data_IF_379503841448
#
_entry.id   IF_379503841448
#
_cell.length_a   1.000
_cell.length_b   1.000
_cell.length_c   1.000
_cell.angle_alpha   90.00
_cell.angle_beta   90.00
_cell.angle_gamma   90.00
#
_symmetry.space_group_name_H-M   'P 1'
#
loop_
_entity.id
_entity.type
_entity.pdbx_description
1 polymer ?
#
# COMPACT_ATOMS: atom_id res chain seq x y z
N UNK A 1 -16.39 37.29 -58.43
CA UNK A 1 -15.30 37.69 -57.60
C UNK A 1 -15.83 37.36 -56.15
N UNK A 2 -15.21 35.87 -55.38
CA UNK A 2 -15.42 34.95 -54.48
C UNK A 2 -14.18 35.28 -53.75
N UNK A 3 -14.08 35.39 -52.77
CA UNK A 3 -13.20 35.37 -51.69
C UNK A 3 -12.83 33.79 -51.37
N UNK A 4 -11.47 33.85 -50.95
CA UNK A 4 -10.92 32.58 -50.76
C UNK A 4 -10.76 32.84 -48.94
N UNK A 5 -11.49 31.04 -48.39
CA UNK A 5 -11.81 31.07 -47.29
C UNK A 5 -10.13 31.08 -46.48
N UNK A 6 -9.80 31.40 -45.69
CA UNK A 6 -8.24 31.23 -44.95
C UNK A 6 -8.38 29.57 -44.43
N UNK A 7 -7.58 29.14 -44.87
CA UNK A 7 -7.00 27.62 -44.36
C UNK A 7 -6.92 27.70 -42.60
N UNK A 8 -7.74 26.40 -42.48
CA UNK A 8 -8.33 26.40 -41.52
C UNK A 8 -7.36 25.35 -40.73
N UNK A 9 -6.22 26.43 -39.30
CA UNK A 9 -5.70 25.32 -38.61
C UNK A 9 -6.27 24.32 -37.86
N UNK A 10 -5.75 23.05 -38.43
CA UNK A 10 -5.86 21.65 -37.77
C UNK A 10 -5.20 22.17 -36.29
N UNK A 11 -6.43 21.74 -35.36
CA UNK A 11 -5.92 21.43 -33.65
C UNK A 11 -4.97 20.64 -33.13
N UNK A 12 -3.84 20.15 -34.27
CA UNK A 12 -2.81 19.09 -34.22
C UNK A 12 -1.21 19.02 -33.93
N UNK A 13 -1.55 20.37 -32.94
CA UNK A 13 -0.15 20.54 -32.39
C UNK A 13 -0.41 20.36 -30.89
N UNK A 14 -1.31 20.05 -29.95
CA UNK A 14 -1.01 19.63 -28.74
C UNK A 14 -0.18 18.79 -28.31
N UNK A 15 0.75 18.53 -28.75
CA UNK A 15 1.49 17.43 -27.84
C UNK A 15 1.90 18.19 -26.68
N UNK A 16 1.22 17.49 -25.98
CA UNK A 16 1.47 18.24 -24.56
C UNK A 16 2.88 17.99 -24.20
N UNK A 17 3.64 19.30 -23.61
CA UNK A 17 5.12 19.58 -23.04
C UNK A 17 5.26 18.14 -22.30
N UNK A 18 5.70 17.52 -22.90
CA UNK A 18 6.18 15.81 -21.75
C UNK A 18 6.54 16.55 -20.35
N UNK A 19 5.35 16.41 -19.24
CA UNK A 19 5.68 16.62 -17.97
C UNK A 19 6.33 15.47 -17.51
N UNK A 20 6.51 15.03 -16.69
CA UNK A 20 6.68 13.47 -15.50
C UNK A 20 6.00 12.90 -16.17
N UNK A 21 6.07 11.71 -16.64
CA UNK A 21 4.93 11.17 -16.23
C UNK A 21 4.96 10.28 -15.24
N UNK A 22 3.62 10.16 -14.39
CA UNK A 22 3.14 9.32 -12.78
C UNK A 22 3.69 7.98 -12.65
N UNK A 23 4.89 7.80 -12.29
CA UNK A 23 5.18 6.33 -12.14
C UNK A 23 3.89 5.67 -11.25
N UNK A 24 3.90 4.52 -11.91
CA UNK A 24 2.97 3.89 -12.12
C UNK A 24 3.01 2.75 -10.39
N UNK A 25 1.75 3.16 -9.97
CA UNK A 25 1.50 2.39 -8.21
C UNK A 25 1.32 1.01 -8.46
N UNK A 26 2.79 0.59 -7.69
CA UNK A 26 2.74 -0.87 -7.19
C UNK A 26 1.10 -1.15 -6.25
N UNK A 27 -0.13 -2.30 -6.43
CA UNK A 27 -1.15 -2.35 -5.73
C UNK A 27 -2.10 -1.36 -5.78
N UNK A 28 -1.84 -1.18 -6.46
CA UNK A 28 -3.35 -0.06 -7.15
C UNK A 28 -4.87 -0.64 -6.19
N UNK A 29 -4.99 -2.03 -6.30
CA UNK A 29 -6.41 -2.30 -5.52
C UNK A 29 -6.37 -2.18 -3.65
N UNK A 30 -5.34 -1.67 -3.28
CA UNK A 30 -4.67 -1.25 -1.78
C UNK A 30 -5.43 0.44 -2.03
N UNK A 31 -5.34 1.06 -2.98
CA UNK A 31 -5.98 2.45 -3.08
C UNK A 31 -7.30 2.59 -3.43
N UNK A 32 -7.82 1.18 -4.15
CA UNK A 32 -9.39 1.19 -4.90
C UNK A 32 -10.24 1.51 -3.19
N UNK A 33 -11.47 2.61 -3.96
CA UNK A 33 -12.59 2.67 -2.94
C UNK A 33 -13.39 1.46 -2.50
N UNK A 34 -13.33 0.87 -3.39
CA UNK A 34 -13.97 -1.00 -3.37
C UNK A 34 -13.55 -1.60 -2.83
N UNK A 35 -12.40 -1.83 -2.05
CA UNK A 35 -12.09 -2.87 -1.28
C UNK A 35 -12.78 -3.06 0.22
N UNK A 36 -13.06 -4.14 0.26
CA UNK A 36 -13.96 -5.17 1.42
C UNK A 36 -13.32 -4.66 2.74
N UNK A 37 -11.90 -4.07 2.82
CA UNK A 37 -10.92 -3.60 4.05
C UNK A 37 -10.72 -2.25 3.75
N UNK A 38 -11.97 -1.91 4.29
CA UNK A 38 -12.26 -0.12 4.46
C UNK A 38 -11.92 0.66 5.35
N UNK A 39 -10.55 0.12 5.52
CA UNK A 39 -9.55 1.24 6.20
C UNK A 39 -8.62 2.09 5.30
N UNK A 40 -9.81 3.46 4.72
CA UNK A 40 -8.72 4.36 4.24
C UNK A 40 -7.35 5.21 4.21
N UNK A 41 -6.17 3.79 4.77
CA UNK A 41 -5.54 4.17 4.70
C UNK A 41 -4.29 4.22 3.48
N UNK A 42 -4.62 5.24 2.87
CA UNK A 42 -3.91 5.87 2.22
C UNK A 42 -2.94 6.20 1.87
N UNK A 43 -2.36 6.62 3.43
CA UNK A 43 -0.89 6.47 3.91
C UNK A 43 -0.15 5.10 4.00
N UNK A 44 0.84 4.98 3.05
CA UNK A 44 1.32 3.53 3.31
C UNK A 44 2.37 3.84 4.93
N UNK A 45 2.67 5.23 5.45
CA UNK A 45 3.26 4.72 7.00
C UNK A 45 1.97 4.41 7.46
N UNK A 46 1.01 4.93 8.04
CA UNK A 46 -0.53 4.22 8.60
C UNK A 46 -0.45 3.05 8.34
N UNK A 47 -0.04 2.06 7.39
CA UNK A 47 -0.36 0.81 6.82
C UNK A 47 0.83 0.23 7.54
N UNK A 48 2.27 0.60 7.39
CA UNK A 48 2.95 -0.18 8.12
C UNK A 48 3.00 0.01 9.64
N UNK A 49 2.54 0.96 9.83
CA UNK A 49 2.08 0.90 11.50
C UNK A 49 1.12 0.48 12.17
N UNK A 50 -0.10 -0.10 11.49
CA UNK A 50 -1.18 -0.67 11.75
C UNK A 50 -0.45 -2.32 11.64
N UNK A 51 0.03 -2.71 10.44
CA UNK A 51 0.67 -4.29 10.49
C UNK A 51 1.85 -4.85 11.39
N UNK A 52 2.86 -3.14 11.72
CA UNK A 52 3.91 -3.15 12.84
C UNK A 52 2.98 -3.72 13.98
N UNK A 53 2.22 -2.67 14.72
CA UNK A 53 1.04 -3.12 15.63
C UNK A 53 0.43 -4.51 15.90
N UNK A 54 -0.15 -4.53 14.81
CA UNK A 54 -0.73 -5.93 14.41
C UNK A 54 0.07 -7.36 14.77
N UNK A 55 1.15 -7.31 14.12
CA UNK A 55 2.71 -8.23 14.45
C UNK A 55 2.83 -8.10 15.86
N UNK A 56 3.28 -7.11 16.10
CA UNK A 56 3.11 -7.22 17.87
C UNK A 56 2.15 -7.45 18.71
N UNK A 57 1.25 -7.52 18.65
CA UNK A 57 -0.02 -7.76 19.39
C UNK A 57 -0.08 -9.67 19.00
N UNK A 58 0.07 -10.08 17.97
CA UNK A 58 1.00 -11.66 17.51
C UNK A 58 1.30 -11.92 18.41
N UNK A 59 2.77 -11.29 18.08
CA UNK A 59 4.03 -11.80 18.74
C UNK A 59 4.02 -12.00 20.65
N UNK A 60 3.12 -10.73 21.14
CA UNK A 60 2.91 -11.05 22.91
C UNK A 60 1.41 -12.06 23.11
N UNK A 61 0.51 -12.54 21.64
CA UNK A 61 -0.45 -13.21 22.16
C UNK A 61 0.64 -14.73 22.21
N UNK A 62 1.28 -15.01 20.84
CA UNK A 62 2.22 -15.84 21.03
C UNK A 62 3.09 -16.39 22.29
N UNK A 63 3.75 -15.47 22.63
CA UNK A 63 4.87 -15.68 23.63
C UNK A 63 3.88 -16.01 25.17
N UNK A 64 2.57 -15.49 25.42
CA UNK A 64 1.85 -16.04 26.58
C UNK A 64 0.68 -17.37 26.37
N UNK A 65 0.92 -17.69 25.16
CA UNK A 65 0.53 -18.88 25.12
C UNK A 65 1.76 -19.97 24.88
N UNK A 66 2.64 -19.51 24.33
CA UNK A 66 4.17 -20.75 24.52
C UNK A 66 4.83 -20.83 25.70
N UNK A 67 4.38 -19.50 26.80
CA UNK A 67 4.20 -19.51 28.18
C UNK A 67 3.50 -20.77 29.03
N UNK A 68 2.76 -20.47 28.59
CA UNK A 68 1.45 -21.58 28.99
C UNK A 68 1.69 -23.38 28.60
N UNK A 69 1.81 -23.65 27.39
CA UNK A 69 2.39 -24.36 26.80
C UNK A 69 3.75 -25.22 27.11
N UNK A 70 4.58 -24.29 27.76
CA UNK A 70 5.31 -24.15 28.87
C UNK A 70 5.32 -25.28 30.12
N UNK A 71 4.40 -25.03 30.68
CA UNK A 71 4.25 -25.23 31.86
C UNK A 71 2.83 -26.61 31.98
N UNK A 72 2.74 -27.08 30.90
CA UNK A 72 2.49 -28.50 30.63
C UNK A 72 1.04 -28.75 29.69
N UNK A 73 0.68 -27.73 29.11
CA UNK A 73 -0.41 -27.64 28.41
C UNK A 73 -0.07 -28.32 27.10
N UNK A 74 -0.12 -29.62 27.27
CA UNK A 74 0.80 -30.33 26.10
C UNK A 74 -0.03 -29.97 24.28
N UNK A 75 -0.99 -29.14 24.48
CA UNK A 75 -1.79 -28.83 22.83
C UNK A 75 -1.93 -27.37 22.95
N UNK A 76 -1.33 -26.79 23.84
CA UNK A 76 -1.26 -25.05 23.36
C UNK A 76 -0.12 -24.68 22.21
N UNK A 77 1.02 -25.38 22.27
CA UNK A 77 2.12 -25.22 21.38
C UNK A 77 0.97 -25.16 19.95
N UNK A 78 0.57 -25.93 19.23
CA UNK A 78 0.17 -25.66 18.03
C UNK A 78 -0.81 -24.48 17.97
N UNK A 79 -1.42 -23.87 18.72
CA UNK A 79 -1.86 -22.84 18.99
C UNK A 79 -1.32 -21.69 18.99
N UNK A 80 -0.21 -22.13 19.61
CA UNK A 80 1.18 -20.65 19.44
C UNK A 80 1.52 -20.53 17.68
N UNK A 81 1.61 -21.59 17.67
CA UNK A 81 2.20 -21.36 15.96
C UNK A 81 1.13 -20.94 15.02
N UNK A 82 0.14 -21.23 15.44
CA UNK A 82 -0.84 -20.59 14.34
C UNK A 82 -1.21 -19.45 14.89
N UNK A 83 -0.95 -18.97 15.80
CA UNK A 83 -1.25 -17.16 16.29
C UNK A 83 -0.11 -16.55 15.56
N UNK A 84 0.92 -17.06 15.42
CA UNK A 84 2.06 -16.71 14.86
C UNK A 84 2.43 -16.37 13.33
N UNK A 85 1.75 -17.90 12.93
CA UNK A 85 1.28 -17.85 11.31
C UNK A 85 0.59 -16.83 11.10
N UNK A 86 -0.50 -16.65 11.72
CA UNK A 86 -1.46 -15.29 11.19
C UNK A 86 -1.04 -14.18 11.36
N UNK A 87 -0.40 -13.94 12.80
CA UNK A 87 -0.51 -12.30 12.92
C UNK A 87 0.65 -12.30 12.40
N UNK A 88 1.85 -12.85 12.32
CA UNK A 88 3.54 -12.46 12.45
C UNK A 88 3.49 -12.52 10.72
N UNK A 89 2.77 -13.83 10.30
CA UNK A 89 3.20 -13.98 8.59
C UNK A 89 2.72 -12.82 8.03
N UNK A 90 0.98 -12.62 8.26
CA UNK A 90 0.34 -11.54 7.44
C UNK A 90 0.95 -9.87 7.87
N UNK A 91 1.23 -10.03 8.86
CA UNK A 91 1.62 -8.41 9.24
C UNK A 91 2.77 -8.70 9.13
N UNK A 92 3.85 -9.06 8.55
CA UNK A 92 5.19 -8.63 7.86
C UNK A 92 4.48 -8.57 6.48
N UNK A 93 3.53 -9.42 5.81
CA UNK A 93 3.99 -9.26 4.24
C UNK A 93 3.16 -7.85 4.36
N UNK A 94 2.13 -7.49 5.18
CA UNK A 94 1.50 -5.93 4.98
C UNK A 94 3.07 -5.19 5.58
N UNK A 95 3.54 -5.52 6.72
CA UNK A 95 4.69 -4.65 6.04
C UNK A 95 5.69 -4.31 4.88
N UNK A 96 5.83 -5.01 4.52
CA UNK A 96 6.03 -5.48 3.36
C UNK A 96 5.44 -4.76 2.16
N UNK A 97 4.57 -4.79 2.08
CA UNK A 97 3.34 -4.29 1.06
C UNK A 97 3.64 -2.60 1.05
N UNK A 98 3.33 -2.27 2.52
CA UNK A 98 3.45 -1.06 2.89
C UNK A 98 5.41 -0.01 2.65
N UNK A 99 5.88 -0.92 3.10
CA UNK A 99 7.41 -0.47 2.52
C UNK A 99 7.41 -0.27 1.31
N UNK A 100 7.25 -1.19 0.14
CA UNK A 100 7.14 -1.23 -1.59
C UNK A 100 6.34 0.64 -1.98
N UNK A 101 4.82 0.42 -1.02
CA UNK A 101 4.11 1.86 -1.58
C UNK A 101 4.35 3.08 -0.63
N UNK A 102 5.65 2.99 0.15
CA UNK A 102 6.28 3.50 0.55
C UNK A 102 7.71 4.34 -0.27
N UNK A 103 8.33 3.57 -0.77
CA UNK A 103 8.96 3.42 -1.73
C UNK A 103 8.69 4.50 -3.31
N UNK A 104 7.24 3.90 -3.55
CA UNK A 104 6.77 4.37 -4.96
C UNK A 104 6.27 5.81 -4.16
N UNK A 105 5.69 6.17 -3.11
CA UNK A 105 5.44 7.43 -2.77
C UNK A 105 6.12 8.41 -2.81
N UNK A 106 7.95 7.96 -2.13
CA UNK A 106 8.82 9.21 -2.54
C UNK A 106 9.26 9.18 -3.57
N UNK A 107 9.29 8.30 -4.73
CA UNK A 107 9.67 8.91 -6.09
C UNK A 107 8.16 9.61 -6.61
N UNK A 108 6.75 9.00 -6.34
CA UNK A 108 5.85 10.15 -7.28
C UNK A 108 6.11 11.39 -6.87
N UNK A 109 6.58 11.91 -5.29
CA UNK A 109 6.99 13.63 -4.95
C UNK A 109 7.53 13.92 -5.14
N UNK A 110 8.83 13.11 -5.33
CA UNK A 110 10.13 13.45 -6.17
C UNK A 110 9.66 14.07 -7.33
N UNK A 111 8.93 13.42 -8.44
CA UNK A 111 8.83 13.08 -9.85
C UNK A 111 7.66 13.95 -10.19
N UNK A 112 6.43 14.16 -9.17
CA UNK A 112 5.45 14.99 -9.88
C UNK A 112 5.15 16.33 -8.56
N UNK A 113 5.91 16.09 -7.74
CA UNK A 113 6.23 17.80 -6.23
C UNK A 113 5.02 17.87 -5.91
N UNK A 114 3.78 16.97 -5.99
CA UNK A 114 2.57 16.65 -5.24
C UNK A 114 2.71 15.40 -4.93
N UNK A 115 1.74 15.19 -3.75
CA UNK A 115 1.08 14.09 -2.92
C UNK A 115 -0.08 12.86 -4.34
N UNK A 116 0.33 11.91 -4.19
CA UNK A 116 -0.35 11.14 -5.12
C UNK A 116 -1.81 11.00 -4.55
N UNK A 117 -2.38 11.55 -3.93
CA UNK A 117 -3.01 11.49 -2.74
C UNK A 117 -3.93 13.10 -2.64
N UNK A 118 -3.71 14.00 -3.36
CA UNK A 118 -4.18 15.44 -3.07
C UNK A 118 -4.93 15.71 -4.69
#
# INVERSE_FOLDING_TARGET
MSTPTPPQTDPADSADPAGPTPPKEPFSYVSQERGLLTLKIREPILMGLFFLAFTVVGVIFFLMVKKGADQGAEGAMGVAYLILAIFGGLGVIGMAIAAVRWRWKREYVRVMGRSPWA
#
